data_IF_135418764057
#
_entry.id   IF_135418764057
#
_cell.length_a   1.000
_cell.length_b   1.000
_cell.length_c   1.000
_cell.angle_alpha   90.00
_cell.angle_beta   90.00
_cell.angle_gamma   90.00
#
_symmetry.space_group_name_H-M   'P 1'
#
loop_
_entity.id
_entity.type
_entity.pdbx_description
1 polymer ?
#
# COMPACT_ATOMS: atom_id res chain seq x y z
N UNK A 1 -32.69 -20.93 40.92
CA UNK A 1 -34.01 -20.13 40.17
C UNK A 1 -32.93 -19.20 39.47
N UNK A 2 -32.30 -19.77 38.53
CA UNK A 2 -31.25 -18.56 37.88
C UNK A 2 -32.05 -17.89 37.11
N UNK A 3 -31.67 -16.12 37.23
CA UNK A 3 -32.39 -15.45 36.98
C UNK A 3 -31.79 -15.29 35.30
N UNK A 4 -32.86 -15.39 34.44
CA UNK A 4 -32.24 -14.75 33.05
C UNK A 4 -32.11 -14.18 32.26
N UNK A 5 -31.84 -13.04 33.18
CA UNK A 5 -31.95 -11.24 33.10
C UNK A 5 -30.28 -10.87 33.12
N UNK A 6 -29.27 -11.15 32.76
CA UNK A 6 -27.96 -10.96 32.49
C UNK A 6 -27.01 -11.36 31.67
N UNK A 7 -28.27 -12.15 30.21
CA UNK A 7 -27.80 -12.73 29.01
C UNK A 7 -28.16 -12.56 27.86
N UNK A 8 -28.81 -10.86 28.04
CA UNK A 8 -29.23 -10.19 26.96
C UNK A 8 -27.84 -9.08 26.56
N UNK A 9 -27.00 -9.07 25.73
CA UNK A 9 -26.14 -8.01 25.62
C UNK A 9 -27.11 -6.89 25.09
N UNK A 10 -26.54 -5.43 26.07
CA UNK A 10 -27.40 -4.01 25.67
C UNK A 10 -27.51 -3.81 24.14
N UNK A 11 -28.31 -3.41 23.37
CA UNK A 11 -28.53 -3.42 21.90
C UNK A 11 -27.31 -2.49 21.48
N UNK A 12 -26.73 -2.45 21.48
CA UNK A 12 -25.43 -1.39 20.57
C UNK A 12 -25.51 -1.15 19.56
N UNK A 13 -27.05 -0.20 19.16
CA UNK A 13 -26.88 0.17 17.87
C UNK A 13 -26.09 1.29 17.13
N UNK A 14 -25.41 2.57 17.78
CA UNK A 14 -24.78 3.25 17.93
C UNK A 14 -23.09 2.97 18.05
N UNK A 15 -22.95 2.35 19.09
CA UNK A 15 -21.33 1.94 19.00
C UNK A 15 -21.04 1.27 18.01
N UNK A 16 -21.56 0.62 17.66
CA UNK A 16 -21.57 -0.09 15.92
C UNK A 16 -20.90 0.64 14.70
N UNK A 17 -22.03 1.89 14.36
CA UNK A 17 -22.60 2.71 13.78
C UNK A 17 -20.70 3.48 13.64
N UNK A 18 -20.37 4.10 14.91
CA UNK A 18 -19.35 5.03 14.62
C UNK A 18 -18.02 4.20 14.70
N UNK A 19 -18.02 2.92 15.17
CA UNK A 19 -16.66 2.05 15.74
C UNK A 19 -16.25 1.43 13.88
N UNK A 20 -17.34 1.19 13.10
CA UNK A 20 -17.34 1.02 11.49
C UNK A 20 -17.07 2.22 10.67
N UNK A 21 -17.45 3.31 11.11
CA UNK A 21 -17.14 4.43 10.81
C UNK A 21 -15.76 4.84 10.79
N UNK A 22 -15.44 4.88 11.48
CA UNK A 22 -13.89 5.14 11.83
C UNK A 22 -13.29 3.93 11.07
N UNK A 23 -13.24 3.12 10.82
CA UNK A 23 -12.74 2.12 9.92
C UNK A 23 -12.69 2.17 8.69
N UNK A 24 -14.01 2.97 8.08
CA UNK A 24 -14.27 3.12 6.98
C UNK A 24 -13.49 4.56 6.75
N UNK A 25 -13.56 5.03 7.57
CA UNK A 25 -12.60 6.18 7.27
C UNK A 25 -11.32 6.09 7.20
N UNK A 26 -10.56 5.07 7.97
CA UNK A 26 -9.36 4.66 7.85
C UNK A 26 -9.02 4.16 6.60
N UNK A 27 -9.31 3.22 6.59
CA UNK A 27 -9.25 2.84 5.17
C UNK A 27 -9.79 3.66 3.87
N UNK A 28 -10.89 4.18 3.93
CA UNK A 28 -10.42 5.91 2.85
C UNK A 28 -9.06 6.32 2.78
N UNK A 29 -8.74 6.36 3.76
CA UNK A 29 -7.17 7.62 3.68
C UNK A 29 -6.13 6.67 3.68
N UNK A 30 -6.25 5.12 3.44
CA UNK A 30 -5.18 4.56 3.11
C UNK A 30 -5.21 3.92 1.68
N UNK A 31 -6.49 3.90 1.15
CA UNK A 31 -6.72 3.60 -0.33
C UNK A 31 -6.24 4.94 -0.95
N UNK A 32 -6.56 6.38 -0.65
CA UNK A 32 -6.26 7.85 -1.20
C UNK A 32 -4.99 7.64 -1.20
N UNK A 33 -4.48 7.16 0.01
CA UNK A 33 -2.43 7.06 -0.47
C UNK A 33 -2.08 6.37 -1.37
N UNK A 34 -2.50 5.07 -1.64
CA UNK A 34 -2.47 4.29 -2.95
C UNK A 34 -3.13 4.74 -4.35
N UNK A 35 -4.07 5.47 -4.12
CA UNK A 35 -4.65 6.45 -5.54
C UNK A 35 -3.66 7.52 -5.69
N UNK A 36 -3.01 8.11 -4.67
CA UNK A 36 -1.85 9.07 -5.09
C UNK A 36 -0.61 8.60 -5.56
N UNK A 37 -0.21 7.60 -5.10
CA UNK A 37 0.93 6.90 -5.29
C UNK A 37 0.54 6.59 -6.83
N UNK A 38 -0.08 5.94 -6.99
CA UNK A 38 -0.69 5.67 -8.29
C UNK A 38 -0.19 6.65 -9.33
N UNK A 39 -1.37 7.62 -9.27
CA UNK A 39 -1.76 8.51 -9.90
C UNK A 39 -0.08 9.48 -10.68
N UNK A 40 0.38 9.78 -9.39
CA UNK A 40 1.82 10.24 -9.73
C UNK A 40 3.09 9.26 -10.80
N UNK A 41 2.77 8.07 -10.28
CA UNK A 41 3.86 7.15 -10.95
C UNK A 41 3.40 7.05 -12.23
N UNK A 42 1.76 7.08 -12.52
CA UNK A 42 1.49 6.79 -14.19
C UNK A 42 1.69 8.39 -14.88
N UNK A 43 2.07 9.77 -14.13
CA UNK A 43 2.30 10.23 -14.49
C UNK A 43 3.86 10.63 -15.24
N UNK A 44 4.69 10.02 -14.31
CA UNK A 44 5.85 9.87 -14.47
C UNK A 44 6.43 8.97 -15.38
N UNK A 45 5.30 7.63 -15.44
CA UNK A 45 5.92 6.94 -16.79
C UNK A 45 5.41 7.43 -17.75
N UNK A 46 4.00 8.03 -17.81
CA UNK A 46 3.32 8.40 -19.26
C UNK A 46 4.52 9.28 -19.85
N UNK A 47 4.60 10.08 -19.24
CA UNK A 47 5.74 11.19 -19.55
C UNK A 47 7.48 10.70 -20.23
N UNK A 48 7.68 9.27 -19.36
CA UNK A 48 8.87 8.68 -19.70
C UNK A 48 8.17 7.93 -21.45
N UNK A 49 7.19 7.30 -21.52
CA UNK A 49 6.73 6.49 -22.57
C UNK A 49 6.99 7.91 -23.63
N UNK A 50 6.03 8.90 -23.59
CA UNK A 50 6.30 10.05 -24.13
C UNK A 50 7.75 10.51 -25.33
N UNK A 51 8.33 10.32 -24.26
CA UNK A 51 9.96 10.80 -24.23
C UNK A 51 10.48 9.34 -24.84
N UNK A 52 10.04 8.93 -25.56
CA UNK A 52 10.60 7.21 -26.49
C UNK A 52 10.08 7.03 -27.26
N UNK A 53 9.80 6.70 -29.14
CA UNK A 53 9.15 6.60 -29.42
C UNK A 53 8.97 5.04 -29.66
N UNK A 54 9.51 4.14 -29.21
CA UNK A 54 9.59 2.50 -29.46
C UNK A 54 8.59 2.03 -28.16
N UNK A 55 8.36 3.31 -27.17
CA UNK A 55 7.07 3.09 -25.68
C UNK A 55 5.61 3.21 -26.64
N UNK A 56 5.60 3.32 -27.70
CA UNK A 56 4.15 4.10 -28.01
C UNK A 56 2.89 2.89 -27.33
N UNK A 57 3.17 1.88 -27.99
CA UNK A 57 2.40 0.87 -27.40
C UNK A 57 2.10 0.92 -25.95
N UNK A 58 2.75 0.59 -25.13
CA UNK A 58 2.74 1.43 -23.48
C UNK A 58 2.19 2.11 -23.17
N UNK A 59 2.36 3.53 -23.69
CA UNK A 59 1.32 4.72 -23.39
C UNK A 59 -0.07 4.16 -23.70
N UNK A 60 -0.56 3.55 -24.92
CA UNK A 60 -1.63 3.50 -25.53
C UNK A 60 -2.39 2.30 -24.74
N UNK A 61 -1.50 1.59 -24.39
CA UNK A 61 -2.20 0.39 -22.77
C UNK A 61 -2.31 1.67 -21.41
N UNK A 62 -1.59 2.25 -21.01
CA UNK A 62 -1.55 3.40 -19.84
C UNK A 62 -2.95 3.91 -20.10
N UNK A 63 -2.70 4.58 -21.32
CA UNK A 63 -4.57 5.24 -21.48
C UNK A 63 -5.27 4.71 -21.61
N UNK A 64 -5.54 3.61 -21.92
CA UNK A 64 -6.57 2.52 -21.62
C UNK A 64 -6.90 2.22 -20.78
N UNK A 65 -6.15 2.02 -19.65
CA UNK A 65 -6.73 1.65 -18.42
C UNK A 65 -7.34 2.67 -17.80
N UNK A 66 -8.86 2.86 -18.34
CA UNK A 66 -9.96 3.71 -18.03
C UNK A 66 -10.40 4.44 -16.46
N UNK A 67 -10.54 5.83 -16.61
CA UNK A 67 -11.35 6.73 -15.17
C UNK A 67 -12.63 5.62 -14.68
N UNK A 68 -13.17 4.80 -15.50
CA UNK A 68 -14.36 3.94 -14.46
C UNK A 68 -13.68 3.24 -13.25
N UNK A 69 -12.50 2.43 -13.53
CA UNK A 69 -12.15 1.26 -12.77
C UNK A 69 -11.32 2.27 -11.48
N UNK A 70 -11.01 3.02 -11.26
CA UNK A 70 -10.21 3.96 -10.59
C UNK A 70 -11.27 4.24 -8.99
N UNK A 71 -12.48 4.83 -9.28
CA UNK A 71 -13.54 4.87 -8.24
C UNK A 71 -13.68 3.45 -7.54
N UNK A 72 -13.63 2.34 -8.67
CA UNK A 72 -14.14 1.24 -8.54
C UNK A 72 -12.83 0.39 -7.43
N UNK A 73 -11.44 0.90 -7.88
CA UNK A 73 -10.23 0.48 -7.09
C UNK A 73 -10.18 0.90 -6.01
N UNK A 74 -10.81 2.31 -5.49
CA UNK A 74 -10.89 2.97 -4.11
C UNK A 74 -11.60 2.73 -3.41
N UNK A 75 -13.02 2.26 -3.80
CA UNK A 75 -14.41 1.01 -3.16
C UNK A 75 -13.48 0.20 -3.09
N UNK A 76 -13.18 -0.81 -3.56
CA UNK A 76 -12.93 -1.57 -2.91
C UNK A 76 -12.14 -1.95 -2.12
N UNK A 77 -10.59 -1.15 -2.49
CA UNK A 77 -9.61 -0.92 -1.88
C UNK A 77 -9.76 -0.31 -0.08
N UNK A 78 -10.86 0.38 0.09
CA UNK A 78 -11.13 0.92 1.34
C UNK A 78 -12.05 0.07 2.14
N UNK A 79 -12.89 -0.40 1.43
CA UNK A 79 -13.45 -2.07 2.13
C UNK A 79 -12.70 -2.74 2.65
N UNK A 80 -11.80 -3.44 1.71
CA UNK A 80 -10.63 -4.57 2.15
C UNK A 80 -10.04 -3.97 3.49
N UNK A 81 -9.27 -2.61 3.46
CA UNK A 81 -8.69 -1.69 4.43
C UNK A 81 -9.31 -1.35 5.81
N UNK A 82 -10.40 -1.32 5.67
CA UNK A 82 -11.62 -1.57 6.54
C UNK A 82 -11.92 -2.58 7.58
N UNK A 83 -11.46 -3.59 6.60
CA UNK A 83 -11.55 -5.28 6.86
C UNK A 83 -10.21 -5.87 7.74
N UNK A 84 -9.33 -5.20 7.11
CA UNK A 84 -8.15 -5.67 7.30
C UNK A 84 -7.53 -5.37 9.03
N UNK A 85 -7.63 -6.21 9.93
CA UNK A 85 -7.28 -5.90 11.78
C UNK A 85 -5.97 -5.76 11.37
N UNK A 86 -5.94 -4.82 12.17
CA UNK A 86 -4.77 -3.79 13.05
C UNK A 86 -3.13 -4.80 12.89
N UNK A 87 -3.34 -5.76 13.55
CA UNK A 87 -2.43 -6.82 13.61
C UNK A 87 -1.88 -7.42 12.13
N UNK A 88 -2.50 -7.93 11.50
CA UNK A 88 -2.07 -8.23 9.90
C UNK A 88 -1.81 -6.96 9.14
N UNK A 89 -2.03 -5.72 9.39
CA UNK A 89 -1.65 -4.62 8.46
C UNK A 89 -0.31 -4.39 9.16
N UNK A 90 -0.09 -3.85 10.16
CA UNK A 90 1.17 -4.13 10.96
C UNK A 90 2.38 -5.23 10.23
N UNK A 91 1.97 -6.71 10.20
CA UNK A 91 3.16 -7.27 10.29
C UNK A 91 3.34 -7.12 8.33
N UNK A 92 2.22 -6.89 7.58
CA UNK A 92 2.79 -6.29 6.41
C UNK A 92 3.06 -5.68 5.61
N UNK A 93 3.44 -4.36 6.99
CA UNK A 93 4.07 -3.37 6.72
C UNK A 93 5.43 -3.56 7.19
N UNK A 94 5.93 -4.41 8.02
CA UNK A 94 7.20 -4.85 8.63
C UNK A 94 7.70 -5.69 7.55
N UNK A 95 6.85 -6.52 6.97
CA UNK A 95 7.25 -7.42 5.89
C UNK A 95 7.80 -6.91 4.61
N UNK A 96 7.28 -6.00 4.27
CA UNK A 96 7.43 -5.00 3.06
C UNK A 96 8.88 -4.12 3.51
N UNK A 97 9.03 -3.26 4.73
CA UNK A 97 9.87 -2.74 5.33
C UNK A 97 11.40 -3.32 5.21
N UNK A 98 11.18 -4.66 5.85
CA UNK A 98 11.98 -5.35 5.65
C UNK A 98 13.05 -5.82 4.37
N UNK A 99 11.60 -6.09 3.31
CA UNK A 99 12.24 -6.58 2.25
C UNK A 99 12.45 -5.28 1.32
N UNK A 100 12.18 -4.22 1.63
CA UNK A 100 12.88 -2.86 0.81
C UNK A 100 13.78 -2.46 1.27
N UNK A 101 14.61 -2.92 2.43
CA UNK A 101 15.65 -2.56 2.84
C UNK A 101 16.50 -3.61 2.42
N UNK A 102 16.15 -4.66 2.66
CA UNK A 102 16.57 -6.35 2.15
C UNK A 102 17.62 -5.90 0.70
N UNK A 103 16.63 -5.77 0.16
CA UNK A 103 16.72 -5.61 -1.28
C UNK A 103 17.74 -4.33 -1.98
N UNK A 104 17.45 -3.26 -1.21
CA UNK A 104 18.75 -1.83 -1.21
C UNK A 104 19.86 -1.52 -0.78
N UNK A 105 20.40 -2.95 0.14
CA UNK A 105 21.09 -3.56 0.73
C UNK A 105 21.98 -4.38 0.04
N UNK A 106 21.47 -5.19 -0.78
CA UNK A 106 21.72 -6.66 -1.24
C UNK A 106 22.14 -6.28 -3.04
N UNK A 107 21.60 -5.17 -3.48
CA UNK A 107 21.54 -4.72 -5.16
C UNK A 107 21.87 -3.28 -5.22
N UNK A 108 22.85 -3.05 -5.80
CA UNK A 108 23.30 -1.64 -6.06
C UNK A 108 22.29 -0.64 -6.88
N UNK A 109 22.72 0.50 -6.30
CA UNK A 109 21.47 1.73 -6.64
C UNK A 109 21.48 2.02 -7.94
N UNK A 110 20.35 1.70 -8.56
CA UNK A 110 19.57 1.84 -10.02
C UNK A 110 18.22 1.65 -10.57
N UNK A 111 18.33 0.47 -10.87
CA UNK A 111 16.95 -0.29 -11.66
C UNK A 111 15.90 -0.42 -10.88
N UNK A 112 15.93 -0.79 -9.86
CA UNK A 112 14.82 -1.21 -8.57
C UNK A 112 14.21 -0.75 -7.93
N UNK A 113 13.89 0.67 -8.46
CA UNK A 113 13.25 1.57 -7.14
C UNK A 113 12.20 1.88 -7.53
N UNK A 114 11.71 1.62 -8.98
CA UNK A 114 10.45 1.88 -9.54
C UNK A 114 9.41 0.56 -8.87
N UNK A 115 10.11 -0.15 -9.57
CA UNK A 115 9.29 -1.64 -8.94
C UNK A 115 8.84 -1.70 -7.57
N UNK A 116 10.25 -1.22 -6.59
CA UNK A 116 9.46 -0.98 -5.57
C UNK A 116 8.19 -0.24 -5.43
N UNK A 117 8.25 0.69 -5.73
CA UNK A 117 6.98 1.99 -5.58
C UNK A 117 5.51 1.25 -6.19
N UNK A 118 5.78 -0.01 -7.35
CA UNK A 118 4.14 -0.76 -7.77
C UNK A 118 4.36 -1.77 -6.49
N UNK A 119 4.89 -2.56 -5.93
CA UNK A 119 5.05 -3.41 -4.95
C UNK A 119 4.47 -2.59 -3.59
N UNK A 120 4.72 -1.59 -3.46
CA UNK A 120 4.27 -1.03 -2.12
C UNK A 120 3.03 -0.54 -2.09
N UNK A 121 2.53 -0.24 -3.19
CA UNK A 121 0.96 -0.19 -2.86
C UNK A 121 -0.45 -0.59 -1.86
N UNK A 122 0.15 -2.24 -2.02
CA UNK A 122 -1.00 -2.29 -0.63
C UNK A 122 -0.26 -1.85 0.83
N UNK A 123 1.00 -2.67 0.58
CA UNK A 123 1.48 -2.38 2.09
C UNK A 123 1.30 -0.73 2.61
N UNK A 124 1.51 0.41 1.50
CA UNK A 124 1.17 1.92 1.96
C UNK A 124 0.04 1.83 2.69
N UNK A 125 -0.82 1.52 1.89
CA UNK A 125 -2.16 1.06 2.15
C UNK A 125 -2.51 1.40 3.91
N UNK A 126 -1.75 -0.66 4.14
CA UNK A 126 -1.41 -0.57 5.42
C UNK A 126 -0.98 0.08 6.11
N UNK A 127 -0.19 0.55 6.22
CA UNK A 127 1.04 1.47 6.77
C UNK A 127 0.52 3.02 7.26
N UNK A 128 0.18 3.42 5.97
CA UNK A 128 -1.14 4.85 6.37
C UNK A 128 -2.09 4.45 7.61
N UNK A 129 -3.07 3.14 7.33
CA UNK A 129 -4.03 3.24 8.49
C UNK A 129 -3.32 2.95 9.63
N UNK A 130 -2.25 1.82 9.70
CA UNK A 130 -1.76 1.81 11.11
C UNK A 130 -1.40 3.14 11.67
N UNK A 131 -0.41 4.07 11.00
CA UNK A 131 -0.16 5.05 11.58
C UNK A 131 -0.89 6.03 12.03
N UNK A 132 -2.04 6.11 10.94
CA UNK A 132 -3.47 7.10 11.55
C UNK A 132 -3.52 6.32 12.95
N UNK A 133 -4.01 4.94 12.95
CA UNK A 133 -4.28 4.36 14.12
C UNK A 133 -3.29 4.75 14.89
N UNK A 134 -2.41 4.96 15.17
CA UNK A 134 -1.22 5.15 16.28
C UNK A 134 -1.56 6.81 16.63
N UNK A 135 -1.31 7.75 15.81
CA UNK A 135 -1.04 8.80 15.83
C UNK A 135 -2.44 9.69 16.41
N UNK A 136 -3.80 8.92 16.23
CA UNK A 136 -4.65 9.57 16.83
C UNK A 136 -5.49 8.50 17.59
N UNK A 137 -4.50 8.07 19.00
CA UNK A 137 -4.89 6.99 19.74
C UNK A 137 -4.70 8.42 20.62
N UNK A 138 -5.62 7.81 21.79
CA UNK A 138 -6.28 8.72 23.22
C UNK A 138 -6.72 10.50 22.87
N UNK A 139 -6.92 10.75 21.31
CA UNK A 139 -7.37 11.63 20.94
C UNK A 139 -9.08 11.66 21.10
N UNK A 140 -9.79 13.20 22.11
CA UNK A 140 -10.59 13.21 22.30
C UNK A 140 -11.76 13.18 21.03
N UNK A 141 -11.75 13.80 20.03
CA UNK A 141 -12.27 13.82 18.79
C UNK A 141 -12.09 12.98 17.73
N UNK A 142 -11.32 11.55 17.72
CA UNK A 142 -11.04 10.90 17.15
C UNK A 142 -11.59 10.60 15.67
N UNK A 143 -13.47 10.40 15.79
CA UNK A 143 -13.56 10.35 14.69
C UNK A 143 -13.94 11.95 14.03
N UNK A 144 -13.87 13.06 14.30
CA UNK A 144 -13.75 14.24 13.46
C UNK A 144 -12.20 14.41 12.93
N UNK A 145 -11.55 14.45 13.64
CA UNK A 145 -9.68 14.08 13.07
C UNK A 145 -9.83 13.24 12.02
N UNK A 146 -10.14 11.60 11.96
CA UNK A 146 -10.61 11.15 11.15
C UNK A 146 -11.33 11.66 9.76
N UNK A 147 -12.04 11.91 9.71
CA UNK A 147 -12.94 12.98 9.16
C UNK A 147 -11.89 13.41 7.97
N UNK A 148 -11.68 14.88 8.99
CA UNK A 148 -10.67 15.27 8.47
C UNK A 148 -9.34 15.23 7.64
N UNK A 149 -9.09 14.29 8.16
CA UNK A 149 -7.69 13.16 8.03
C UNK A 149 -8.14 12.62 6.00
N UNK A 150 -9.31 11.91 5.96
CA UNK A 150 -10.01 11.35 4.94
C UNK A 150 -10.17 12.89 3.76
N UNK A 151 -11.30 13.60 4.38
CA UNK A 151 -10.60 14.88 3.62
C UNK A 151 -9.83 15.20 2.66
N UNK A 152 -8.69 15.72 3.52
CA UNK A 152 -7.71 16.29 2.95
C UNK A 152 -6.83 15.14 2.14
N UNK A 153 -7.01 13.70 2.53
CA UNK A 153 -6.38 12.49 1.29
C UNK A 153 -7.25 12.51 0.38
N UNK A 154 -8.51 12.91 0.53
CA UNK A 154 -9.72 12.77 -0.94
C UNK A 154 -9.24 14.38 -1.95
N UNK A 155 -9.01 15.13 -1.20
CA UNK A 155 -8.86 16.56 -2.19
C UNK A 155 -7.58 16.13 -2.67
N UNK A 156 -6.04 15.36 -1.80
CA UNK A 156 -5.14 15.59 -2.60
C UNK A 156 -5.22 14.27 -3.67
N UNK A 157 -5.49 13.21 -3.33
CA UNK A 157 -6.04 12.41 -4.25
C UNK A 157 -7.06 12.83 -5.26
N UNK A 158 -7.77 13.79 -5.80
CA UNK A 158 -8.78 14.37 -6.35
C UNK A 158 -7.74 15.24 -7.38
N UNK A 159 -6.84 16.09 -6.82
CA UNK A 159 -6.02 16.48 -7.50
C UNK A 159 -4.76 16.16 -8.13
N UNK A 160 -4.74 14.88 -7.59
CA UNK A 160 -3.72 14.32 -8.50
C UNK A 160 -4.10 13.33 -9.46
N UNK A 161 -5.28 12.80 -9.55
CA UNK A 161 -6.01 12.30 -10.54
C UNK A 161 -6.53 13.16 -11.33
N UNK A 162 -6.94 14.24 -11.08
CA UNK A 162 -7.09 15.52 -12.31
C UNK A 162 -5.67 16.18 -12.83
N UNK A 163 -4.70 15.97 -12.44
CA UNK A 163 -3.08 16.12 -12.85
C UNK A 163 -2.71 15.01 -13.29
N UNK A 164 -3.43 13.96 -13.23
CA UNK A 164 -2.95 12.55 -14.45
C UNK A 164 -3.79 12.53 -15.80
N UNK A 165 -5.26 12.59 -15.13
CA UNK A 165 -5.58 13.18 -16.38
C UNK A 165 -5.74 14.07 -17.50
N UNK A 166 -5.14 14.89 -16.94
CA UNK A 166 -4.61 16.17 -17.70
C UNK A 166 -3.67 16.22 -18.16
N UNK A 167 -2.78 15.29 -17.81
CA UNK A 167 -0.98 15.48 -18.11
C UNK A 167 -1.60 14.13 -19.15
N UNK A 168 -2.47 12.95 -19.27
CA UNK A 168 -2.23 11.65 -20.04
C UNK A 168 -3.15 12.35 -21.10
N UNK A 169 -4.16 13.26 -21.30
CA UNK A 169 -4.64 13.73 -22.51
C UNK A 169 -3.79 14.88 -23.02
N UNK A 170 -3.29 15.61 -22.33
CA UNK A 170 -3.03 16.83 -23.40
C UNK A 170 -1.29 17.55 -23.40
N UNK A 171 -0.68 16.65 -22.79
CA UNK A 171 0.74 17.02 -22.43
C UNK A 171 1.71 16.96 -23.92
N UNK A 172 1.56 16.03 -24.50
CA UNK A 172 1.66 16.00 -25.90
C UNK A 172 1.78 17.44 -26.63
N UNK A 173 0.24 18.02 -26.40
CA UNK A 173 0.21 19.08 -27.26
C UNK A 173 0.64 20.06 -26.28
N UNK A 174 0.63 20.45 -25.07
CA UNK A 174 0.72 21.62 -24.18
C UNK A 174 2.50 21.52 -24.11
N UNK A 175 3.11 20.58 -24.50
CA UNK A 175 4.58 20.41 -24.24
C UNK A 175 4.94 21.14 -25.07
N UNK A 176 4.63 20.81 -26.57
CA UNK A 176 5.03 21.83 -27.93
C UNK A 176 4.76 23.32 -27.76
N UNK A 177 3.70 24.11 -27.71
CA UNK A 177 2.57 24.85 -27.00
C UNK A 177 3.39 25.78 -26.21
N UNK A 178 3.81 25.31 -25.18
CA UNK A 178 4.25 26.03 -23.58
C UNK A 178 2.85 26.86 -23.07
N UNK A 179 1.77 26.64 -23.21
CA UNK A 179 0.91 27.65 -22.96
C UNK A 179 0.29 27.46 -21.21
N UNK A 180 0.65 25.60 -21.15
CA UNK A 180 0.07 25.38 -19.52
C UNK A 180 1.06 25.46 -18.49
N UNK A 181 1.04 26.23 -17.61
CA UNK A 181 2.24 26.15 -16.48
C UNK A 181 2.61 24.70 -15.80
N UNK A 182 1.54 23.94 -15.70
CA UNK A 182 1.65 22.79 -15.18
C UNK A 182 2.28 22.05 -15.92
N UNK A 183 1.78 22.01 -17.42
CA UNK A 183 3.09 21.19 -17.95
C UNK A 183 4.16 21.41 -18.33
N UNK A 184 4.71 22.89 -18.13
CA UNK A 184 5.66 23.25 -18.35
C UNK A 184 6.83 23.08 -16.80
N UNK A 185 5.92 23.13 -15.55
CA UNK A 185 6.44 22.62 -14.19
C UNK A 185 6.94 21.43 -14.66
N UNK A 186 6.39 20.40 -15.10
CA UNK A 186 6.13 18.82 -15.39
C UNK A 186 7.72 18.74 -16.27
N UNK A 187 8.12 19.59 -17.16
CA UNK A 187 8.94 19.66 -18.07
C UNK A 187 10.30 20.03 -17.97
N UNK A 188 10.33 20.87 -16.58
CA UNK A 188 11.70 21.48 -15.93
C UNK A 188 12.00 20.48 -14.80
N UNK A 189 10.86 20.42 -14.23
CA UNK A 189 11.40 19.18 -12.60
C UNK A 189 10.39 17.90 -12.76
N UNK A 190 9.99 17.31 -14.01
CA UNK A 190 9.48 16.03 -13.58
C UNK A 190 10.48 14.86 -13.20
N UNK A 191 12.08 15.07 -13.43
CA UNK A 191 13.04 14.52 -13.02
C UNK A 191 13.07 14.30 -11.26
N UNK A 192 11.84 15.18 -10.68
CA UNK A 192 12.35 15.40 -8.77
C UNK A 192 11.07 14.28 -8.37
N UNK A 193 10.31 14.22 -9.43
CA UNK A 193 8.94 13.39 -8.87
C UNK A 193 9.35 12.43 -8.38
N UNK A 194 9.74 11.11 -8.40
CA UNK A 194 10.22 10.05 -7.96
C UNK A 194 11.52 10.26 -7.00
N UNK A 195 11.85 11.32 -6.79
CA UNK A 195 12.94 11.58 -5.65
C UNK A 195 11.85 12.10 -4.36
N UNK A 196 11.24 13.25 -4.94
CA UNK A 196 10.12 13.61 -3.54
C UNK A 196 8.77 12.07 -2.96
N UNK A 197 8.48 11.54 -3.87
CA UNK A 197 7.89 10.72 -3.75
C UNK A 197 8.88 9.18 -3.20
N UNK A 198 10.09 9.06 -3.18
CA UNK A 198 10.79 8.36 -2.15
C UNK A 198 10.95 8.88 -0.83
N UNK A 199 11.06 10.38 -0.76
CA UNK A 199 10.94 11.07 0.45
C UNK A 199 9.71 10.51 1.28
N UNK A 200 8.56 10.77 0.69
CA UNK A 200 7.28 11.01 1.11
C UNK A 200 7.25 9.22 1.51
N UNK A 201 7.57 8.31 0.85
CA UNK A 201 7.17 7.12 0.86
C UNK A 201 8.74 6.87 2.21
N UNK A 202 9.61 6.87 1.97
CA UNK A 202 10.43 6.90 3.20
C UNK A 202 9.50 7.03 4.52
N UNK A 203 9.41 8.48 4.99
CA UNK A 203 8.52 9.08 5.72
C UNK A 203 7.28 8.23 6.14
N UNK A 204 6.58 8.07 4.97
CA UNK A 204 5.17 7.06 5.73
C UNK A 204 5.60 5.88 6.25
N UNK A 205 6.46 4.86 5.27
CA UNK A 205 7.25 3.38 6.30
C UNK A 205 8.03 3.71 7.50
N UNK A 206 8.35 4.95 8.04
CA UNK A 206 8.65 5.27 9.31
C UNK A 206 7.91 5.14 10.05
N UNK A 207 6.96 6.43 10.38
CA UNK A 207 5.42 5.77 10.89
C UNK A 207 4.77 4.96 11.34
N UNK A 208 4.65 4.21 10.09
CA UNK A 208 4.21 3.02 9.46
C UNK A 208 5.02 1.92 10.47
N UNK A 209 6.25 1.97 10.38
CA UNK A 209 7.01 0.89 10.90
C UNK A 209 7.21 1.11 12.84
N UNK A 210 6.95 2.36 12.73
CA UNK A 210 7.16 2.63 14.63
C UNK A 210 5.67 2.41 15.04
N UNK A 211 4.71 2.40 14.16
CA UNK A 211 2.95 2.18 14.67
C UNK A 211 3.22 1.05 14.87
N UNK A 212 3.76 -0.08 13.81
CA UNK A 212 3.51 -1.27 13.65
C UNK A 212 4.22 -1.99 14.95
N UNK A 213 5.77 -1.58 14.99
CA UNK A 213 6.29 -2.17 16.25
C UNK A 213 5.25 -2.13 17.93
N UNK A 214 5.13 -0.70 17.71
CA UNK A 214 3.93 -0.28 18.95
C UNK A 214 2.65 -1.04 19.60
N UNK A 215 2.06 -1.40 17.83
CA UNK A 215 0.97 -1.83 18.20
C UNK A 215 0.89 -3.47 18.25
N UNK A 216 2.18 -4.10 17.72
CA UNK A 216 2.51 -5.92 18.13
C UNK A 216 2.99 -5.46 19.48
N UNK A 217 4.28 -4.95 19.50
CA UNK A 217 4.63 -4.88 21.09
C UNK A 217 3.72 -4.82 22.19
N UNK A 218 2.51 -3.91 22.38
CA UNK A 218 1.37 -3.76 23.14
C UNK A 218 0.47 -5.31 23.50
N UNK A 219 0.61 -5.82 22.07
CA UNK A 219 -0.32 -7.30 22.46
C UNK A 219 0.47 -8.34 22.90
N UNK A 220 1.20 -7.94 23.04
CA UNK A 220 2.21 -9.13 24.04
C UNK A 220 2.13 -8.33 26.12
N UNK A 221 2.25 -9.43 26.59
CA UNK A 221 1.88 -8.98 28.35
C UNK A 221 3.26 -9.11 28.69
N UNK A 222 4.83 -10.12 27.69
CA UNK A 222 5.46 -10.50 28.62
C UNK A 222 6.71 -10.17 27.34
N UNK A 223 7.95 -10.11 27.63
CA UNK A 223 8.72 -9.42 26.65
C UNK A 223 9.86 -10.97 26.28
N UNK A 224 9.42 -12.04 26.80
CA UNK A 224 9.57 -13.66 26.78
C UNK A 224 8.82 -13.99 25.66
N UNK A 225 7.56 -13.54 25.37
CA UNK A 225 6.24 -13.88 24.54
C UNK A 225 6.45 -13.14 23.38
N UNK A 226 6.53 -11.92 23.36
CA UNK A 226 7.25 -10.92 21.92
C UNK A 226 8.40 -11.81 21.70
N UNK A 227 9.56 -12.10 22.08
CA UNK A 227 10.54 -13.07 21.67
C UNK A 227 10.49 -14.09 20.57
N UNK A 228 9.14 -14.80 21.29
CA UNK A 228 8.62 -16.21 20.90
C UNK A 228 8.11 -16.10 19.59
N UNK A 229 7.40 -14.92 19.32
CA UNK A 229 6.89 -14.18 18.04
C UNK A 229 7.91 -13.74 17.42
N UNK A 230 8.95 -12.99 17.46
CA UNK A 230 9.66 -12.38 16.62
C UNK A 230 10.72 -13.57 16.10
N UNK A 231 11.00 -14.50 16.95
CA UNK A 231 12.24 -15.24 16.16
C UNK A 231 11.44 -16.18 15.60
N UNK A 232 10.06 -16.90 15.35
CA UNK A 232 10.07 -17.55 14.00
C UNK A 232 9.49 -16.59 12.68
N UNK A 233 9.14 -15.12 12.89
CA UNK A 233 9.31 -14.26 12.26
C UNK A 233 10.34 -14.00 11.56
N UNK A 234 11.60 -13.44 12.08
CA UNK A 234 12.91 -13.37 11.56
C UNK A 234 13.39 -14.73 10.72
N UNK A 235 12.84 -15.75 11.39
CA UNK A 235 13.54 -16.94 10.47
C UNK A 235 12.54 -17.47 9.37
N UNK A 236 11.41 -17.35 9.47
CA UNK A 236 10.33 -17.43 8.24
C UNK A 236 10.75 -16.05 7.24
N UNK A 237 10.97 -14.78 7.93
CA UNK A 237 11.46 -13.86 6.66
C UNK A 237 13.10 -13.81 6.27
N UNK A 238 13.84 -14.77 6.97
CA UNK A 238 15.22 -15.13 6.89
C UNK A 238 15.41 -15.94 5.79
N UNK A 239 14.53 -16.99 5.65
CA UNK A 239 14.04 -18.01 4.75
C UNK A 239 13.96 -17.38 3.67
N UNK A 240 12.85 -16.35 3.52
CA UNK A 240 12.31 -15.92 2.35
C UNK A 240 12.85 -15.29 1.59
N UNK A 241 13.91 -14.45 2.53
CA UNK A 241 15.13 -13.47 1.19
C UNK A 241 15.82 -14.43 0.74
N UNK A 242 16.47 -15.75 1.47
CA UNK A 242 17.44 -16.50 0.89
C UNK A 242 16.79 -16.94 -0.32
N UNK A 243 16.00 -17.27 -0.54
CA UNK A 243 14.90 -18.14 -1.10
C UNK A 243 14.73 -17.35 -2.54
N UNK A 244 14.13 -16.03 -1.99
CA UNK A 244 13.93 -14.81 -3.35
C UNK A 244 15.33 -14.63 -3.99
N UNK A 245 16.61 -14.24 -3.05
CA UNK A 245 17.70 -13.93 -3.56
C UNK A 245 18.14 -15.06 -4.79
N UNK A 246 17.85 -16.54 -3.95
CA UNK A 246 18.32 -17.51 -4.63
C UNK A 246 17.55 -17.90 -5.72
N UNK A 247 16.19 -17.47 -6.15
CA UNK A 247 15.42 -17.52 -7.24
C UNK A 247 15.98 -16.04 -8.08
N UNK A 248 16.42 -14.92 -7.39
CA UNK A 248 16.36 -13.71 -8.80
C UNK A 248 18.02 -14.38 -8.79
N UNK A 249 18.77 -15.13 -8.51
CA UNK A 249 19.74 -15.91 -9.23
C UNK A 249 19.75 -17.08 -9.93
N UNK A 250 18.50 -17.86 -9.94
CA UNK A 250 18.50 -18.88 -10.88
C UNK A 250 17.52 -18.51 -12.09
N UNK A 251 16.34 -17.62 -11.81
CA UNK A 251 15.81 -16.80 -12.85
C UNK A 251 16.40 -15.91 -14.00
N UNK A 252 16.81 -16.40 -14.77
CA UNK A 252 17.69 -15.47 -16.19
C UNK A 252 16.22 -15.14 -16.67
N UNK A 253 15.13 -15.58 -16.92
CA UNK A 253 13.94 -14.70 -17.15
C UNK A 253 12.74 -15.05 -16.48
N UNK A 254 12.09 -13.60 -15.66
CA UNK A 254 11.67 -13.13 -14.75
C UNK A 254 9.98 -14.02 -14.14
N UNK A 255 10.74 -14.74 -13.16
CA UNK A 255 9.21 -15.06 -12.73
C UNK A 255 8.14 -14.47 -11.96
N UNK A 256 7.21 -14.81 -12.26
CA UNK A 256 5.95 -14.03 -12.21
C UNK A 256 5.83 -13.51 -10.42
N UNK A 257 5.84 -12.37 -10.30
CA UNK A 257 5.74 -11.07 -9.41
C UNK A 257 4.13 -11.64 -8.24
N UNK A 258 3.23 -12.36 -9.00
CA UNK A 258 2.32 -13.23 -8.33
C UNK A 258 2.41 -14.41 -7.49
N UNK A 259 3.41 -14.97 -7.79
CA UNK A 259 4.29 -16.09 -7.16
C UNK A 259 5.07 -15.31 -5.80
N UNK A 260 5.62 -14.94 -6.18
CA UNK A 260 5.97 -14.30 -5.01
C UNK A 260 5.44 -13.34 -3.82
N UNK A 261 4.18 -13.04 -4.39
CA UNK A 261 3.06 -12.69 -3.34
C UNK A 261 2.26 -13.72 -2.59
N UNK A 262 2.03 -14.78 -3.25
CA UNK A 262 1.69 -16.09 -2.57
C UNK A 262 2.83 -17.05 -1.61
N UNK A 263 3.81 -16.58 -1.90
CA UNK A 263 4.67 -17.55 -0.91
C UNK A 263 4.72 -16.69 0.02
N UNK A 264 4.95 -15.01 0.03
CA UNK A 264 4.99 -14.14 1.37
C UNK A 264 3.68 -14.55 1.96
N UNK A 265 2.29 -13.96 1.51
CA UNK A 265 1.42 -14.59 2.41
C UNK A 265 0.99 -15.42 2.96
N UNK A 266 1.45 -16.69 2.22
CA UNK A 266 1.84 -18.50 2.87
C UNK A 266 2.31 -18.46 3.80
N UNK A 267 3.85 -17.64 4.02
CA UNK A 267 4.94 -17.30 5.10
C UNK A 267 3.85 -16.75 5.90
N UNK A 268 3.28 -15.85 6.11
CA UNK A 268 2.49 -14.98 7.13
C UNK A 268 1.29 -16.02 7.61
N UNK A 269 0.58 -16.77 6.38
CA UNK A 269 -0.66 -17.65 6.72
C UNK A 269 -0.01 -18.70 7.90
N UNK A 270 1.32 -18.96 7.49
CA UNK A 270 1.90 -20.30 8.73
C UNK A 270 2.53 -19.66 10.19
N UNK A 271 2.82 -18.01 9.80
CA UNK A 271 3.60 -17.67 11.22
C UNK A 271 1.93 -17.29 12.22
N UNK A 272 0.69 -17.04 11.89
CA UNK A 272 -0.86 -16.71 11.77
C UNK A 272 -0.77 -17.65 12.46
N UNK A 273 -1.24 -19.71 11.83
CA UNK A 273 -1.50 -20.71 12.25
C UNK A 273 -0.74 -21.03 13.38
N UNK A 274 0.59 -20.63 13.91
CA UNK A 274 1.75 -21.03 15.07
C UNK A 274 1.29 -20.29 15.99
N UNK A 275 1.31 -19.10 15.86
CA UNK A 275 1.10 -17.52 16.87
C UNK A 275 -0.12 -16.72 16.84
N UNK A 276 -0.60 -16.79 16.01
CA UNK A 276 -2.52 -15.96 16.09
C UNK A 276 -3.51 -16.20 16.45
N UNK A 277 -4.54 -15.72 15.68
CA UNK A 277 -5.84 -15.89 16.74
C UNK A 277 -6.44 -16.44 15.54
N UNK A 278 -7.82 -17.06 15.59
CA UNK A 278 -8.27 -17.69 14.16
C UNK A 278 -9.05 -16.45 13.21
N UNK A 279 -9.13 -15.17 13.92
CA UNK A 279 -9.36 -13.78 13.38
C UNK A 279 -8.70 -13.55 12.31
N UNK A 280 -7.40 -13.51 12.76
CA UNK A 280 -6.23 -13.03 12.13
C UNK A 280 -6.35 -13.70 10.42
N UNK A 281 -5.99 -15.21 11.06
CA UNK A 281 -6.14 -15.79 9.48
C UNK A 281 -7.33 -15.27 8.42
N UNK A 282 -8.43 -15.05 8.98
CA UNK A 282 -9.71 -14.54 8.08
C UNK A 282 -8.63 -12.64 7.66
N UNK A 283 -8.58 -11.92 8.48
CA UNK A 283 -7.94 -10.95 7.84
C UNK A 283 -6.06 -11.04 6.94
N UNK A 284 -5.29 -12.10 7.23
CA UNK A 284 -4.78 -12.24 5.92
C UNK A 284 -5.25 -12.62 4.80
N UNK A 285 -6.18 -13.68 4.73
CA UNK A 285 -6.78 -13.60 3.47
C UNK A 285 -7.61 -12.60 2.62
N UNK A 286 -8.31 -12.07 3.67
CA UNK A 286 -8.83 -10.29 2.85
C UNK A 286 -7.47 -9.69 2.42
N UNK A 287 -6.19 -9.61 3.01
CA UNK A 287 -5.18 -9.07 3.36
C UNK A 287 -4.66 -9.35 1.51
N UNK A 288 -4.58 -10.79 1.32
CA UNK A 288 -3.95 -11.25 -0.07
C UNK A 288 -4.87 -11.06 -1.29
N UNK A 289 -5.96 -11.06 -0.84
CA UNK A 289 -7.13 -10.25 -2.36
C UNK A 289 -6.67 -8.92 -1.94
N UNK A 290 -6.65 -7.91 -0.97
CA UNK A 290 -6.25 -6.30 -1.29
C UNK A 290 -5.26 -6.40 -2.09
N UNK A 291 -3.74 -7.56 -2.26
CA UNK A 291 -2.54 -7.23 -2.54
C UNK A 291 -2.87 -7.65 -3.96
N UNK A 292 -2.97 -8.96 -3.98
CA UNK A 292 -3.71 -9.27 -5.67
C UNK A 292 -4.39 -8.50 -6.39
N UNK A 293 -5.87 -7.83 -6.24
CA UNK A 293 -6.46 -6.48 -6.74
C UNK A 293 -5.64 -5.41 -7.02
N UNK A 294 -3.91 -4.60 -5.85
CA UNK A 294 -3.58 -3.85 -6.58
C UNK A 294 -2.43 -4.48 -7.75
N UNK A 295 -1.91 -5.53 -7.41
CA UNK A 295 -0.90 -6.54 -8.65
C UNK A 295 -1.52 -6.20 -9.56
N UNK A 296 -3.01 -6.93 -9.83
CA UNK A 296 -3.55 -7.04 -11.52
C UNK A 296 -3.94 -5.96 -11.95
N UNK A 297 -4.14 -4.48 -10.74
CA UNK A 297 -4.37 -3.03 -11.46
C UNK A 297 -3.00 -2.85 -11.82
N UNK A 298 -1.83 -3.10 -11.56
CA UNK A 298 -0.42 -2.46 -11.41
C UNK A 298 0.21 -3.24 -12.64
N UNK A 299 -0.34 -4.37 -12.82
CA UNK A 299 0.23 -5.07 -13.71
C UNK A 299 0.57 -4.28 -15.20
N UNK A 300 -0.31 -3.91 -15.69
CA UNK A 300 0.04 -3.10 -17.14
C UNK A 300 1.51 -2.00 -16.77
N UNK A 301 1.42 -1.57 -15.64
CA UNK A 301 2.80 -0.28 -15.24
C UNK A 301 4.00 -1.26 -14.90
N UNK A 302 3.57 -2.73 -14.31
CA UNK A 302 4.70 -2.96 -14.06
C UNK A 302 5.32 -4.07 -15.05
N UNK A 303 4.59 -4.41 -16.31
CA UNK A 303 5.35 -4.98 -17.44
C UNK A 303 6.16 -4.18 -18.27
N UNK A 304 5.37 -2.36 -18.23
CA UNK A 304 6.22 -1.41 -18.78
C UNK A 304 7.68 -1.39 -17.92
N UNK A 305 7.73 -1.27 -16.49
CA UNK A 305 9.08 -1.10 -15.92
C UNK A 305 9.76 -2.22 -16.35
N UNK A 306 9.18 -3.46 -16.20
CA UNK A 306 9.94 -4.88 -16.68
C UNK A 306 11.23 -4.46 -17.83
N UNK A 307 10.42 -3.89 -18.52
CA UNK A 307 10.87 -3.85 -20.22
C UNK A 307 11.66 -2.40 -20.05
N UNK A 308 12.39 -1.78 -19.12
CA UNK A 308 13.30 -0.44 -18.59
C UNK A 308 14.65 -1.33 -18.22
#
# INVERSE_FOLDING_TARGET
MFSLGSWLPAFPGLAWGWALLDALLQGLVGACAVLVLCSLLKVYLYIQCLNNPERQAEKDAIQAQRAVLEPLHVLVLTGVLALVGSRVAALVVLEFSLRAVSTVLSLGKGAHSRQLYLLCQYSLGCGVSCGLSFLLEGAPHRSWSLLLAAGLAGLLALQCQRLARHVCALYGLHSRARYCGLCILLLSDGHRIPALLLHALAVAFAVADLAAVELINRDFLSAAEAVRFWTPLTICYTLLVVYMQEEARQSTDGGPVFRTVLVRMGGLFILLLTVGRWSDILHVLVSLLGELWCLLRAGVLLESCRRQ
#
